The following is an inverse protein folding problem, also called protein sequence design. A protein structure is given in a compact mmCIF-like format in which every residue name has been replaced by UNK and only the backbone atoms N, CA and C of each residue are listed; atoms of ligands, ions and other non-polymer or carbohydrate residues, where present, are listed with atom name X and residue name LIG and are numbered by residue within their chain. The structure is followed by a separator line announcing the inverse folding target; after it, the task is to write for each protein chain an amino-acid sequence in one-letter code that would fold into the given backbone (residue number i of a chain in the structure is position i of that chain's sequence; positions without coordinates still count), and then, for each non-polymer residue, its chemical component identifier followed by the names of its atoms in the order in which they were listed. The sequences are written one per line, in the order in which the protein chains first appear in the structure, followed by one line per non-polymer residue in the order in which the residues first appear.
data_IF_448701038111
#
_entry.id   IF_448701038111
#
_cell.length_a   1.000
_cell.length_b   1.000
_cell.length_c   1.000
_cell.angle_alpha   90.00
_cell.angle_beta   90.00
_cell.angle_gamma   90.00
#
_symmetry.space_group_name_H-M   'P 1'
#
loop_
_entity.id
_entity.type
_entity.pdbx_description
1 polymer ?
#
# COMPACT_ATOMS: atom_id res chain seq x y z
N UNK A 1 -18.54 38.14 -20.58
CA UNK A 1 -18.88 37.02 -20.82
C UNK A 1 -18.58 36.20 -19.06
N UNK A 2 -19.15 35.45 -18.44
CA UNK A 2 -19.39 35.13 -17.22
C UNK A 2 -18.00 33.68 -16.67
N UNK A 3 -18.04 33.24 -17.78
CA UNK A 3 -17.34 32.11 -17.91
C UNK A 3 -15.55 32.18 -18.08
N UNK A 4 -15.08 33.39 -18.50
CA UNK A 4 -14.05 34.01 -18.58
C UNK A 4 -13.80 34.26 -17.02
N UNK A 5 -14.35 34.58 -16.49
CA UNK A 5 -13.63 35.24 -14.85
C UNK A 5 -13.66 33.96 -13.81
N UNK A 6 -14.70 32.51 -14.22
CA UNK A 6 -14.92 31.49 -13.73
C UNK A 6 -13.06 30.68 -13.88
N UNK A 7 -12.53 31.14 -14.94
CA UNK A 7 -11.56 30.03 -15.83
C UNK A 7 -10.14 30.72 -15.19
N UNK A 8 -9.97 32.01 -14.62
CA UNK A 8 -9.33 33.11 -14.57
C UNK A 8 -9.14 32.73 -13.10
N UNK A 9 -10.44 32.60 -11.98
CA UNK A 9 -10.65 32.03 -11.04
C UNK A 9 -9.86 30.45 -10.48
N UNK A 10 -9.75 29.91 -11.62
CA UNK A 10 -9.16 28.14 -11.76
C UNK A 10 -8.04 28.15 -11.86
N UNK A 11 -7.69 29.22 -12.52
CA UNK A 11 -5.84 29.65 -13.06
C UNK A 11 -5.13 30.12 -11.68
N UNK A 12 -5.68 30.93 -10.87
CA UNK A 12 -5.52 31.11 -9.92
C UNK A 12 -5.62 30.43 -8.61
N UNK A 13 -6.73 29.53 -8.45
CA UNK A 13 -6.68 28.85 -7.77
C UNK A 13 -5.70 27.66 -7.82
N UNK A 14 -5.11 26.81 -9.06
CA UNK A 14 -3.77 26.09 -9.49
C UNK A 14 -3.16 26.92 -9.45
N UNK A 15 -2.47 27.90 -9.50
CA UNK A 15 -1.02 28.66 -9.07
C UNK A 15 -0.95 28.93 -7.32
N UNK A 16 -1.97 28.62 -6.61
CA UNK A 16 -1.88 28.85 -5.00
C UNK A 16 -1.47 27.10 -5.01
N UNK A 17 -2.24 25.88 -5.43
CA UNK A 17 -2.31 24.62 -5.19
C UNK A 17 -0.67 24.40 -5.59
N UNK A 18 -0.02 24.94 -7.07
CA UNK A 18 1.51 24.67 -7.03
C UNK A 18 2.33 25.20 -5.93
N UNK A 19 1.90 26.25 -5.12
CA UNK A 19 2.72 27.34 -4.59
C UNK A 19 2.64 26.25 -2.82
N UNK A 20 1.35 25.87 -2.41
CA UNK A 20 1.57 25.12 -1.63
C UNK A 20 2.16 23.96 -1.59
N UNK A 21 1.79 23.13 -2.88
CA UNK A 21 2.94 22.13 -2.54
C UNK A 21 4.66 21.95 -2.55
N UNK A 22 4.49 23.24 -3.39
CA UNK A 22 6.40 23.60 -3.24
C UNK A 22 6.63 23.90 -1.58
N UNK A 23 5.69 24.39 -1.15
CA UNK A 23 6.18 24.57 0.70
C UNK A 23 5.90 23.56 1.45
N UNK A 24 4.81 22.16 1.17
CA UNK A 24 4.70 21.31 1.88
C UNK A 24 5.87 20.37 1.32
N UNK A 25 6.75 20.23 0.39
CA UNK A 25 7.86 19.33 0.26
C UNK A 25 8.98 19.98 0.75
N UNK A 26 8.94 21.49 0.92
CA UNK A 26 9.87 22.51 1.34
C UNK A 26 10.24 21.74 3.05
N UNK A 27 8.53 22.20 3.72
CA UNK A 27 8.58 21.77 4.97
C UNK A 27 8.76 20.06 5.48
N UNK A 28 8.57 19.23 4.69
CA UNK A 28 8.47 17.94 4.87
C UNK A 28 9.82 17.33 4.75
N UNK A 29 10.71 17.88 3.49
CA UNK A 29 12.10 17.80 3.72
C UNK A 29 13.05 18.56 4.84
N UNK A 30 12.86 19.58 5.56
CA UNK A 30 13.52 20.08 6.68
C UNK A 30 13.02 19.31 7.86
N UNK A 31 12.07 18.81 8.07
CA UNK A 31 11.26 17.87 8.97
C UNK A 31 11.90 16.55 9.03
N UNK A 32 12.00 16.39 7.83
CA UNK A 32 12.87 15.03 7.66
C UNK A 32 14.50 14.83 8.03
N UNK A 33 15.36 16.08 7.86
CA UNK A 33 16.37 16.48 8.07
C UNK A 33 16.30 16.67 9.62
N UNK A 34 15.80 17.17 10.39
CA UNK A 34 15.80 18.09 12.08
C UNK A 34 15.62 16.08 12.40
N UNK A 35 14.63 15.18 11.74
CA UNK A 35 14.40 14.02 12.58
C UNK A 35 15.76 13.37 13.34
N UNK A 36 17.05 13.21 12.97
CA UNK A 36 17.78 12.58 13.65
C UNK A 36 18.66 13.73 14.70
N UNK A 37 18.18 15.02 15.00
CA UNK A 37 18.53 15.67 16.40
C UNK A 37 17.47 15.37 17.15
N UNK A 38 15.99 15.70 16.45
CA UNK A 38 15.10 15.87 17.72
C UNK A 38 15.10 14.43 18.39
N UNK A 39 15.88 12.88 17.80
CA UNK A 39 15.86 11.93 18.56
C UNK A 39 17.23 11.67 19.00
N UNK A 40 17.63 12.87 19.70
CA UNK A 40 19.18 13.26 20.23
C UNK A 40 19.94 12.55 19.29
N UNK A 41 20.05 12.14 17.89
CA UNK A 41 21.18 11.85 16.96
C UNK A 41 22.49 12.47 16.73
N UNK A 42 23.63 12.41 17.02
CA UNK A 42 24.34 13.50 16.06
C UNK A 42 24.20 12.89 14.68
N UNK A 43 24.73 12.19 14.04
CA UNK A 43 24.58 11.29 12.48
C UNK A 43 23.43 10.66 11.97
N UNK A 44 23.03 11.13 10.92
CA UNK A 44 21.77 9.91 9.81
C UNK A 44 21.89 8.60 10.24
N UNK A 45 23.48 7.99 10.32
CA UNK A 45 23.93 6.55 10.28
C UNK A 45 23.41 5.81 11.49
N UNK A 46 23.80 6.65 12.14
CA UNK A 46 23.26 6.16 14.02
C UNK A 46 21.77 6.34 13.66
N UNK A 47 20.95 7.39 13.52
CA UNK A 47 19.79 7.18 13.70
C UNK A 47 19.20 6.36 12.40
N UNK A 48 19.11 5.82 11.68
CA UNK A 48 19.19 4.41 10.80
C UNK A 48 19.32 3.49 11.66
N UNK A 49 20.49 3.34 12.01
CA UNK A 49 20.34 2.16 12.66
C UNK A 49 20.26 2.00 13.77
N UNK A 50 19.83 2.75 14.61
CA UNK A 50 18.61 2.66 16.04
C UNK A 50 16.91 2.31 15.12
N UNK A 51 16.67 3.08 14.55
CA UNK A 51 15.27 2.76 13.77
C UNK A 51 15.14 1.25 13.20
N UNK A 52 16.33 1.35 12.55
CA UNK A 52 16.12 -0.28 12.21
C UNK A 52 15.92 -1.33 13.06
N UNK A 53 16.83 -0.91 14.27
CA UNK A 53 16.84 -2.10 15.81
C UNK A 53 15.68 -1.97 16.31
N UNK A 54 14.66 -0.67 16.44
CA UNK A 54 13.68 -0.28 16.62
C UNK A 54 12.67 -1.25 16.28
N UNK A 55 12.41 -0.95 14.55
CA UNK A 55 11.27 -1.41 13.41
C UNK A 55 11.77 -3.44 13.73
N UNK A 56 12.90 -4.09 14.11
CA UNK A 56 13.39 -4.78 14.25
C UNK A 56 12.85 -5.75 15.54
N UNK A 57 12.40 -4.91 16.13
CA UNK A 57 12.15 -5.52 17.52
C UNK A 57 10.57 -6.13 17.35
N UNK A 58 10.15 -6.40 16.69
CA UNK A 58 8.80 -6.69 15.99
C UNK A 58 8.89 -8.61 15.34
N UNK A 59 10.26 -8.59 15.16
CA UNK A 59 10.89 -10.00 14.42
C UNK A 59 11.85 -10.70 15.16
N UNK A 60 12.30 -10.77 15.57
CA UNK A 60 13.57 -11.31 16.07
C UNK A 60 13.74 -12.05 17.50
N UNK A 61 12.34 -12.86 17.56
CA UNK A 61 12.36 -14.14 18.45
C UNK A 61 12.52 -15.28 17.49
N UNK A 62 13.64 -15.69 17.13
CA UNK A 62 13.51 -17.01 16.40
C UNK A 62 14.90 -17.45 15.76
N UNK A 63 15.97 -16.64 16.29
CA UNK A 63 17.26 -16.93 15.58
C UNK A 63 18.19 -17.11 16.59
N UNK A 64 18.18 -18.32 17.68
CA UNK A 64 19.15 -18.83 17.85
C UNK A 64 18.72 -20.44 18.77
N UNK A 65 19.01 -21.57 18.00
CA UNK A 65 18.98 -22.47 17.86
C UNK A 65 18.66 -23.75 17.01
N UNK A 66 19.28 -24.41 16.45
CA UNK A 66 19.27 -25.34 15.55
C UNK A 66 20.25 -25.62 14.51
N UNK A 67 21.60 -26.49 15.07
CA UNK A 67 22.13 -26.90 14.16
C UNK A 67 21.97 -28.20 13.73
N UNK A 68 22.45 -28.46 12.70
CA UNK A 68 22.55 -29.63 11.74
C UNK A 68 20.97 -30.07 11.49
N UNK A 69 21.11 -30.76 9.94
CA UNK A 69 20.24 -32.09 9.21
C UNK A 69 19.65 -31.46 7.49
N UNK A 70 20.62 -31.62 6.82
CA UNK A 70 20.08 -31.71 5.48
C UNK A 70 19.73 -30.89 4.58
N UNK A 71 19.80 -30.75 3.38
CA UNK A 71 19.29 -29.08 1.70
C UNK A 71 18.15 -30.27 1.68
N UNK A 72 17.44 -29.52 2.29
CA UNK A 72 15.23 -29.65 2.12
C UNK A 72 15.52 -29.05 0.45
N UNK A 73 15.15 -29.49 -0.64
CA UNK A 73 14.74 -29.62 -2.21
C UNK A 73 14.24 -27.52 -2.21
N UNK A 74 14.74 -26.84 -2.86
CA UNK A 74 13.63 -25.41 -2.90
C UNK A 74 12.87 -25.35 -2.69
N UNK A 75 11.81 -25.58 -2.39
CA UNK A 75 10.06 -25.20 -2.11
C UNK A 75 9.99 -23.83 -2.31
N UNK A 76 10.05 -23.51 -4.06
CA UNK A 76 9.83 -22.27 -4.66
C UNK A 76 9.06 -20.92 -3.21
N UNK A 77 9.64 -20.35 -2.70
CA UNK A 77 9.20 -19.90 -1.33
C UNK A 77 8.17 -19.09 -1.40
N UNK A 78 7.14 -18.72 -0.53
CA UNK A 78 5.73 -18.75 0.02
C UNK A 78 6.42 -17.26 -0.80
N UNK A 79 5.54 -16.77 -1.73
CA UNK A 79 5.33 -15.41 -2.39
C UNK A 79 4.63 -14.55 -1.38
N UNK A 80 5.63 -13.25 -0.74
CA UNK A 80 5.51 -12.46 0.10
C UNK A 80 3.57 -11.69 -0.07
N UNK A 81 3.15 -12.51 0.61
CA UNK A 81 1.72 -11.63 0.61
C UNK A 81 1.82 -9.98 0.22
N UNK A 82 0.83 -9.97 -0.75
CA UNK A 82 0.68 -8.24 -1.29
C UNK A 82 -0.06 -7.98 -0.02
N UNK A 83 0.56 -6.37 0.36
CA UNK A 83 -0.50 -5.95 1.86
C UNK A 83 -1.62 -5.40 0.83
N UNK A 84 -2.86 -5.97 1.02
CA UNK A 84 -3.98 -4.98 0.08
C UNK A 84 -4.47 -4.37 1.36
N UNK A 85 -3.53 -2.97 0.97
CA UNK A 85 -4.18 -1.38 1.93
C UNK A 85 -5.71 -1.12 1.29
N UNK A 86 -5.93 -0.68 2.31
CA UNK A 86 -7.45 -0.22 2.60
C UNK A 86 -7.68 0.56 1.36
N UNK A 87 -6.81 1.74 1.15
CA UNK A 87 -6.48 2.35 -0.30
C UNK A 87 -6.56 1.94 -1.42
N UNK A 88 -5.93 0.38 -2.01
CA UNK A 88 -5.53 -0.21 -2.78
C UNK A 88 -7.41 -0.82 -3.02
N UNK A 89 -8.03 -1.55 -2.29
CA UNK A 89 -9.19 -1.83 -2.01
C UNK A 89 -10.05 -0.75 -2.57
N UNK A 90 -10.20 0.18 -2.27
CA UNK A 90 -11.27 1.20 -2.60
C UNK A 90 -10.58 1.80 -4.21
N UNK A 91 -9.73 1.55 -4.62
CA UNK A 91 -9.16 1.61 -6.33
C UNK A 91 -9.66 0.84 -7.23
N UNK A 92 -9.60 -0.96 -6.53
CA UNK A 92 -10.07 -1.92 -7.01
C UNK A 92 -11.40 -2.11 -7.13
N UNK A 93 -12.22 -1.52 -6.06
CA UNK A 93 -13.74 -1.05 -6.06
C UNK A 93 -13.98 -0.09 -7.33
N UNK A 94 -13.56 0.87 -7.63
CA UNK A 94 -13.57 1.82 -8.66
C UNK A 94 -13.48 1.53 -10.22
N UNK A 95 -12.43 0.71 -10.26
CA UNK A 95 -12.14 0.10 -11.18
C UNK A 95 -13.12 -1.28 -12.15
N UNK A 96 -13.35 -1.46 -10.67
CA UNK A 96 -14.61 -2.77 -11.15
C UNK A 96 -16.14 -1.68 -11.66
N UNK A 97 -16.60 -0.87 -10.50
CA UNK A 97 -17.44 -0.21 -11.11
C UNK A 97 -17.15 0.50 -12.40
N UNK A 98 -16.03 0.95 -12.79
CA UNK A 98 -15.58 1.21 -14.27
C UNK A 98 -15.75 0.25 -15.31
N UNK A 99 -16.01 -0.97 -15.02
CA UNK A 99 -15.98 -2.28 -15.97
C UNK A 99 -14.76 -2.90 -16.33
N UNK A 100 -13.80 -2.46 -15.79
CA UNK A 100 -12.75 -3.04 -16.22
C UNK A 100 -12.48 -4.54 -16.04
N UNK A 101 -12.04 -5.59 -17.32
CA UNK A 101 -11.47 -7.05 -16.51
C UNK A 101 -11.02 -7.55 -15.55
N UNK A 102 -11.49 -8.19 -14.47
CA UNK A 102 -10.92 -8.56 -13.29
C UNK A 102 -9.50 -8.84 -13.32
N UNK A 103 -9.05 -9.37 -14.59
CA UNK A 103 -7.43 -9.95 -14.94
C UNK A 103 -6.68 -8.75 -15.29
N UNK A 104 -7.36 -7.28 -15.85
CA UNK A 104 -6.64 -6.43 -16.12
C UNK A 104 -5.91 -5.69 -14.54
N UNK A 105 -7.28 -5.23 -13.87
CA UNK A 105 -7.17 -5.26 -12.42
C UNK A 105 -6.09 -6.13 -11.23
N UNK A 106 -5.78 -7.24 -11.64
CA UNK A 106 -5.03 -8.08 -11.27
C UNK A 106 -3.81 -8.08 -11.56
N UNK A 107 -3.28 -7.62 -12.93
CA UNK A 107 -2.00 -7.24 -13.01
C UNK A 107 -1.72 -5.58 -12.53
N UNK A 108 -2.25 -4.64 -13.13
CA UNK A 108 -2.47 -3.55 -13.18
C UNK A 108 -2.27 -2.70 -11.11
N UNK A 109 -2.55 -3.66 -10.27
CA UNK A 109 -2.61 -3.74 -8.99
C UNK A 109 -1.46 -4.48 -8.50
N UNK A 110 -1.14 -5.58 -9.03
CA UNK A 110 -0.12 -6.66 -8.66
C UNK A 110 -1.27 -7.39 -7.65
N UNK A 111 -2.25 -7.64 -7.87
CA UNK A 111 -2.83 -8.62 -7.03
C UNK A 111 -2.96 -9.83 -7.53
N UNK A 112 -3.45 -11.18 -6.64
CA UNK A 112 -4.33 -11.80 -7.26
C UNK A 112 -5.46 -11.78 -7.52
N UNK A 113 -5.53 -12.88 -8.79
CA UNK A 113 -7.38 -12.93 -8.81
C UNK A 113 -8.05 -13.27 -8.17
N UNK A 114 -7.78 -14.49 -7.32
CA UNK A 114 -8.77 -14.09 -6.07
C UNK A 114 -8.93 -13.33 -4.87
N UNK A 115 -7.97 -12.55 -4.95
CA UNK A 115 -7.82 -11.11 -3.86
C UNK A 115 -8.95 -10.39 -4.86
N UNK A 116 -8.55 -9.76 -5.92
CA UNK A 116 -9.84 -8.98 -6.37
C UNK A 116 -11.37 -9.50 -6.68
N UNK A 117 -11.59 -11.16 -6.55
CA UNK A 117 -12.85 -11.38 -6.10
C UNK A 117 -13.26 -11.16 -4.84
N UNK A 118 -12.41 -11.83 -3.82
CA UNK A 118 -12.51 -11.20 -2.28
C UNK A 118 -13.09 -9.44 -2.20
N UNK A 119 -12.29 -8.96 -2.64
CA UNK A 119 -13.03 -7.46 -2.52
C UNK A 119 -13.97 -7.04 -3.22
N UNK A 120 -14.37 -7.61 -4.32
CA UNK A 120 -15.77 -7.94 -5.03
C UNK A 120 -17.34 -8.09 -3.86
N UNK A 121 -16.65 -8.98 -3.49
CA UNK A 121 -17.15 -9.65 -2.13
C UNK A 121 -17.58 -8.86 -0.85
N UNK A 122 -16.36 -8.38 -0.46
CA UNK A 122 -16.65 -7.52 0.51
C UNK A 122 -17.40 -5.59 0.15
N UNK A 123 -16.77 -5.30 -1.28
CA UNK A 123 -18.18 -4.55 -1.53
C UNK A 123 -19.46 -4.66 -2.25
N UNK A 124 -20.12 -5.97 -2.24
CA UNK A 124 -21.13 -6.19 -2.78
C UNK A 124 -21.54 -6.47 -3.50
N UNK A 125 -20.63 -6.21 -4.65
CA UNK A 125 -20.38 -6.13 -6.18
C UNK A 125 -20.83 -7.62 -6.62
N UNK A 126 -20.76 -8.58 -6.03
CA UNK A 126 -21.11 -9.96 -6.55
C UNK A 126 -22.12 -10.64 -5.59
N UNK A 127 -23.30 -11.37 -6.17
CA UNK A 127 -23.98 -12.21 -5.45
C UNK A 127 -23.20 -13.12 -5.43
N UNK A 128 -23.11 -13.18 -3.54
CA UNK A 128 -23.12 -14.67 -3.03
C UNK A 128 -23.60 -15.75 -3.82
N UNK A 129 -22.84 -16.87 -4.33
CA UNK A 129 -23.29 -18.00 -4.56
C UNK A 129 -24.68 -18.49 -3.31
N UNK A 130 -25.81 -18.93 -3.97
CA UNK A 130 -26.48 -19.66 -3.01
C UNK A 130 -25.99 -21.28 -2.68
N UNK A 131 -25.51 -21.21 -1.49
CA UNK A 131 -24.71 -22.73 -1.18
C UNK A 131 -25.72 -23.93 -1.98
N UNK A 132 -25.24 -24.22 -3.13
CA UNK A 132 -26.16 -25.69 -3.33
C UNK A 132 -25.83 -26.44 -2.32
N UNK A 133 -26.78 -27.44 -1.94
CA UNK A 133 -26.87 -28.48 -0.80
C UNK A 133 -25.89 -29.72 -0.66
N UNK A 134 -25.42 -30.47 0.37
CA UNK A 134 -25.12 -31.60 0.28
C UNK A 134 -25.25 -32.40 -0.89
N UNK A 135 -25.39 -32.64 -2.23
CA UNK A 135 -25.58 -33.96 -2.48
C UNK A 135 -25.53 -34.97 -1.89
N UNK A 136 -26.37 -35.85 -1.57
CA UNK A 136 -26.74 -37.16 -0.81
C UNK A 136 -26.42 -38.12 -2.16
N UNK A 137 -25.09 -38.72 -2.20
CA UNK A 137 -25.00 -39.79 -3.30
C UNK A 137 -23.67 -40.80 -3.43
#
# INVERSE_FOLDING_TARGET
MPFIDKINQLEAAKAKVAELEKNVTTERQQALAALPSDFGYADLNSFIKALKAASKGGSRKGKKAAKAGKPAKVKAGKRKRAKITPEVKQQVIAAVQAGTAGAKIAKDFGISLPSVQNIKKEAGLVKARAASAPAAS
#
